data_IF_874506383740
#
_entry.id   IF_874506383740
#
_cell.length_a   1.000
_cell.length_b   1.000
_cell.length_c   1.000
_cell.angle_alpha   90.00
_cell.angle_beta   90.00
_cell.angle_gamma   90.00
#
_symmetry.space_group_name_H-M   'P 1'
#
loop_
_entity.id
_entity.type
_entity.pdbx_description
1 polymer ?
#
# COMPACT_ATOMS: atom_id res chain seq x y z
N UNK A 1 13.94 -17.78 46.21
CA UNK A 1 13.75 -17.43 45.66
C UNK A 1 14.05 -16.07 44.40
N UNK A 2 15.33 -16.31 44.11
CA UNK A 2 16.16 -15.99 42.97
C UNK A 2 15.21 -16.60 41.84
N UNK A 3 15.07 -17.84 41.39
CA UNK A 3 14.25 -18.75 40.59
C UNK A 3 12.94 -17.84 40.06
N UNK A 4 12.38 -17.58 41.12
CA UNK A 4 11.45 -16.77 40.86
C UNK A 4 10.98 -15.75 40.03
N UNK A 5 11.69 -14.76 40.66
CA UNK A 5 12.11 -13.63 40.06
C UNK A 5 12.32 -13.66 38.40
N UNK A 6 13.15 -14.55 37.97
CA UNK A 6 13.41 -14.78 37.21
C UNK A 6 12.21 -14.88 36.30
N UNK A 7 11.37 -15.94 36.23
CA UNK A 7 10.30 -16.59 35.59
C UNK A 7 9.42 -15.28 35.65
N UNK A 8 9.20 -14.80 36.33
CA UNK A 8 8.32 -13.08 36.12
C UNK A 8 9.05 -12.04 35.39
N UNK A 9 10.26 -12.04 35.51
CA UNK A 9 10.97 -11.60 34.36
C UNK A 9 10.96 -11.62 32.82
N UNK A 10 11.16 -13.09 32.84
CA UNK A 10 10.78 -13.67 31.22
C UNK A 10 9.25 -13.07 30.65
N UNK A 11 8.53 -13.67 31.79
CA UNK A 11 6.75 -13.70 31.48
C UNK A 11 6.41 -12.11 30.88
N UNK A 12 7.41 -11.22 31.32
CA UNK A 12 7.16 -10.01 31.94
C UNK A 12 7.66 -9.25 30.34
N UNK A 13 8.57 -9.80 29.92
CA UNK A 13 9.48 -9.46 28.69
C UNK A 13 9.00 -9.91 27.60
N UNK A 14 8.63 -11.14 27.60
CA UNK A 14 7.78 -11.85 26.21
C UNK A 14 6.12 -10.71 26.34
N UNK A 15 5.40 -10.66 27.21
CA UNK A 15 4.13 -10.07 27.19
C UNK A 15 4.80 -8.34 26.79
N UNK A 16 5.98 -7.93 27.17
CA UNK A 16 6.19 -6.46 26.59
C UNK A 16 6.92 -6.01 24.92
N UNK A 17 7.21 -7.53 24.84
CA UNK A 17 7.65 -8.08 22.94
C UNK A 17 6.28 -7.88 22.78
N UNK A 18 5.52 -8.89 23.06
CA UNK A 18 4.16 -8.46 22.22
C UNK A 18 3.62 -7.56 22.02
N UNK A 19 3.30 -6.42 23.21
CA UNK A 19 2.41 -5.40 23.27
C UNK A 19 3.39 -4.69 21.99
N UNK A 20 4.68 -4.38 21.88
CA UNK A 20 5.70 -3.76 21.28
C UNK A 20 5.71 -4.34 19.85
N UNK A 21 5.44 -5.32 19.19
CA UNK A 21 5.03 -6.07 17.81
C UNK A 21 3.77 -6.01 17.55
N UNK A 22 2.87 -5.82 18.40
CA UNK A 22 1.54 -5.27 18.10
C UNK A 22 1.09 -4.17 18.04
N UNK A 23 1.82 -3.21 18.89
CA UNK A 23 1.44 -1.91 19.08
C UNK A 23 2.80 -1.23 18.29
N UNK A 24 3.23 -1.52 17.70
CA UNK A 24 4.41 -0.65 16.56
C UNK A 24 3.60 0.42 15.60
N UNK A 25 2.39 -0.06 15.30
CA UNK A 25 1.82 0.98 14.80
C UNK A 25 0.70 1.62 14.98
N UNK A 26 1.28 2.15 16.38
CA UNK A 26 0.48 3.17 16.67
C UNK A 26 1.16 4.76 17.03
N UNK A 27 1.06 5.75 16.34
CA UNK A 27 0.75 6.96 16.80
C UNK A 27 1.66 8.15 15.95
N UNK A 28 2.37 7.61 14.90
CA UNK A 28 3.15 8.56 13.64
C UNK A 28 2.36 8.77 12.75
N UNK A 29 1.86 9.68 12.22
CA UNK A 29 1.13 9.92 10.80
C UNK A 29 2.22 9.62 9.20
N UNK A 30 1.40 9.92 8.18
CA UNK A 30 2.15 8.98 7.55
C UNK A 30 3.53 9.76 6.92
N UNK A 31 4.66 8.76 6.82
CA UNK A 31 5.87 9.28 6.72
C UNK A 31 5.96 9.28 5.15
N UNK A 32 5.20 8.98 4.04
CA UNK A 32 5.10 9.19 3.36
C UNK A 32 4.02 10.27 2.21
N UNK A 33 4.33 11.07 1.09
CA UNK A 33 3.41 11.81 0.62
C UNK A 33 2.85 11.34 -0.58
N UNK A 34 2.15 11.62 -1.25
CA UNK A 34 1.62 11.61 -2.52
C UNK A 34 1.81 11.98 -3.07
N UNK A 35 2.63 12.03 -4.51
CA UNK A 35 3.34 12.72 -5.76
C UNK A 35 1.90 13.59 -6.21
N UNK A 36 3.22 14.60 -6.49
CA UNK A 36 2.31 16.13 -7.27
C UNK A 36 2.02 15.63 -8.46
N UNK A 37 0.71 15.66 -9.37
CA UNK A 37 0.53 15.27 -10.56
C UNK A 37 -0.57 16.18 -10.97
N UNK A 38 -0.36 16.10 -12.71
CA UNK A 38 -1.16 17.28 -13.14
C UNK A 38 -1.92 16.59 -14.28
N UNK A 39 -2.48 16.38 -15.08
CA UNK A 39 -3.18 16.11 -16.28
C UNK A 39 -1.90 16.86 -17.10
N UNK A 40 -1.71 18.09 -17.19
CA UNK A 40 -0.25 18.48 -18.24
C UNK A 40 0.86 18.28 -17.71
N UNK A 41 1.34 17.09 -17.46
CA UNK A 41 2.42 16.32 -17.46
C UNK A 41 2.75 15.62 -19.19
N UNK A 42 3.52 15.19 -19.01
CA UNK A 42 4.00 14.86 -20.91
C UNK A 42 3.70 12.85 -20.33
N UNK A 43 3.06 12.22 -21.48
CA UNK A 43 2.47 10.97 -21.24
C UNK A 43 3.75 10.37 -20.45
N UNK A 44 5.47 10.19 -20.51
CA UNK A 44 6.73 9.79 -20.35
C UNK A 44 6.55 10.34 -18.30
N UNK A 45 6.58 11.60 -18.52
CA UNK A 45 6.18 11.93 -16.80
C UNK A 45 4.83 11.33 -15.87
N UNK A 46 3.80 11.34 -16.51
CA UNK A 46 2.79 10.93 -15.89
C UNK A 46 2.88 9.09 -15.42
N UNK A 47 3.24 8.69 -16.75
CA UNK A 47 3.91 6.97 -16.56
C UNK A 47 5.05 7.03 -15.39
N UNK A 48 5.68 7.69 -15.52
CA UNK A 48 6.77 7.82 -14.57
C UNK A 48 6.19 7.85 -13.16
N UNK A 49 4.96 8.76 -13.05
CA UNK A 49 4.98 9.18 -11.66
C UNK A 49 3.73 7.86 -11.36
N UNK A 50 2.90 7.27 -12.51
CA UNK A 50 2.36 5.93 -12.22
C UNK A 50 2.65 5.32 -11.62
N UNK A 51 4.02 4.78 -12.03
CA UNK A 51 4.44 3.55 -12.04
C UNK A 51 5.09 3.66 -10.44
N UNK A 52 6.22 5.09 -10.07
CA UNK A 52 6.55 5.50 -8.74
C UNK A 52 5.19 5.30 -7.73
N UNK A 53 4.18 6.18 -7.80
CA UNK A 53 3.16 5.65 -6.74
C UNK A 53 2.38 4.24 -6.42
N UNK A 54 2.53 3.41 -7.51
CA UNK A 54 2.66 1.96 -7.25
C UNK A 54 3.38 1.21 -6.64
N UNK A 55 4.88 1.52 -6.80
CA UNK A 55 6.21 0.68 -5.91
C UNK A 55 5.78 1.41 -4.61
N UNK A 56 5.71 2.67 -4.51
CA UNK A 56 5.52 3.06 -2.94
C UNK A 56 4.43 2.62 -2.48
N UNK A 57 3.03 2.95 -2.98
CA UNK A 57 1.99 2.13 -2.67
C UNK A 57 1.81 0.54 -2.07
N UNK A 58 2.49 -0.05 -3.05
CA UNK A 58 3.20 -1.76 -2.55
C UNK A 58 3.73 -2.15 -1.44
N UNK A 59 5.03 -1.14 -1.34
CA UNK A 59 5.87 -1.41 -0.27
C UNK A 59 5.43 -1.10 0.41
N UNK A 60 4.69 -0.12 1.02
CA UNK A 60 4.31 0.43 2.34
C UNK A 60 3.11 -0.50 3.26
N UNK A 61 2.31 -1.12 1.90
CA UNK A 61 1.12 -1.88 2.10
C UNK A 61 1.75 -3.48 2.53
N UNK A 62 3.42 -3.65 1.74
CA UNK A 62 3.93 -5.24 1.70
C UNK A 62 4.36 -5.26 3.22
N UNK A 63 4.66 -3.89 3.96
CA UNK A 63 5.60 -3.66 4.91
C UNK A 63 4.12 -3.26 5.99
N UNK A 64 3.25 -2.97 5.83
CA UNK A 64 1.79 -3.23 6.94
C UNK A 64 2.12 -1.72 7.32
N UNK A 65 1.98 -0.70 6.85
CA UNK A 65 2.50 0.40 7.22
C UNK A 65 1.04 0.96 6.36
N UNK A 66 -0.23 1.07 7.73
CA UNK A 66 -1.10 1.17 7.33
C UNK A 66 -1.25 2.91 7.39
N UNK A 67 -0.70 3.79 7.68
CA UNK A 67 -1.23 5.21 7.76
C UNK A 67 -0.72 5.60 6.00
N UNK A 68 0.51 4.88 5.55
CA UNK A 68 1.07 5.36 4.62
C UNK A 68 0.04 5.05 3.16
N UNK A 69 -0.37 3.82 3.92
CA UNK A 69 -1.56 3.27 2.48
C UNK A 69 -2.25 3.93 2.36
N UNK A 70 -3.07 4.64 3.15
CA UNK A 70 -3.83 5.40 3.57
C UNK A 70 -3.72 6.46 2.64
N UNK A 71 -2.51 6.95 3.12
CA UNK A 71 -2.45 8.57 2.56
C UNK A 71 -2.11 8.30 1.05
N UNK A 72 -1.38 7.15 0.39
CA UNK A 72 -1.30 6.46 -0.95
C UNK A 72 -2.02 6.41 -1.71
N UNK A 73 -3.52 6.17 -1.05
CA UNK A 73 -5.07 5.81 -1.75
C UNK A 73 -6.35 6.62 -1.62
N UNK A 74 -6.51 6.77 -2.77
CA UNK A 74 -8.61 6.89 -2.06
C UNK A 74 -8.97 6.09 -1.98
N UNK A 75 -9.98 6.35 -1.25
CA UNK A 75 -11.02 5.18 -0.59
C UNK A 75 -12.39 4.90 -0.78
N UNK A 76 -12.67 5.67 -2.25
CA UNK A 76 -13.33 6.28 -2.79
C UNK A 76 -14.62 4.95 -3.57
N UNK A 77 -14.30 3.77 -3.51
CA UNK A 77 -14.53 2.94 -3.68
C UNK A 77 -14.83 2.02 -2.59
N UNK A 78 -16.01 1.69 -1.53
CA UNK A 78 -16.48 0.62 -0.60
C UNK A 78 -16.22 -1.00 -1.17
N UNK A 79 -15.69 -1.60 -0.39
CA UNK A 79 -15.09 -2.89 -0.49
C UNK A 79 -14.38 -3.26 -1.89
N UNK A 80 -13.96 -2.05 -2.03
CA UNK A 80 -12.66 -2.21 -3.61
C UNK A 80 -11.56 -2.71 -2.98
N UNK A 81 -10.98 -3.23 -4.20
CA UNK A 81 -9.56 -4.32 -3.41
C UNK A 81 -8.47 -3.75 -2.63
N UNK A 82 -8.25 -2.02 -2.80
CA UNK A 82 -7.85 -0.63 -2.36
C UNK A 82 -8.00 -1.04 -0.79
N UNK A 83 -9.64 -0.82 -0.58
CA UNK A 83 -10.55 -0.69 1.16
C UNK A 83 -10.25 -1.65 1.38
N UNK A 84 -10.14 -2.98 0.76
CA UNK A 84 -9.82 -4.54 1.12
C UNK A 84 -8.99 -4.71 2.43
N UNK A 85 -7.53 -4.05 1.30
CA UNK A 85 -6.21 -4.06 2.08
C UNK A 85 -6.06 -3.30 3.07
N UNK A 86 -6.51 -1.67 2.76
CA UNK A 86 -6.65 -1.10 4.41
C UNK A 86 -7.39 -1.75 5.41
N UNK A 87 -8.51 -2.83 4.98
CA UNK A 87 -9.50 -3.09 6.07
C UNK A 87 -8.56 -4.02 6.72
N UNK A 88 -7.66 -5.04 5.89
CA UNK A 88 -7.09 -5.92 6.40
C UNK A 88 -5.98 -5.55 7.17
N UNK A 89 -5.40 -4.45 6.76
CA UNK A 89 -3.83 -3.60 7.85
C UNK A 89 -4.61 -3.67 8.63
N UNK A 90 -5.98 -3.01 8.83
CA UNK A 90 -6.23 -1.96 10.11
C UNK A 90 -7.10 -3.39 10.71
N UNK A 91 -7.19 -4.57 10.54
CA UNK A 91 -7.86 -5.88 10.94
C UNK A 91 -6.24 -6.67 11.85
N UNK A 92 -5.24 -6.35 11.01
CA UNK A 92 -4.24 -6.84 11.45
C UNK A 92 -3.42 -7.99 10.56
N UNK A 93 -5.00 -8.19 9.86
CA UNK A 93 -4.60 -9.62 8.37
C UNK A 93 -3.77 -9.64 7.98
N UNK A 94 -2.97 -10.76 7.72
CA UNK A 94 -1.66 -10.62 6.54
C UNK A 94 -2.38 -10.63 5.43
N UNK A 95 -1.66 -9.87 4.82
CA UNK A 95 -1.80 -9.35 3.57
C UNK A 95 -0.14 -10.06 2.18
N UNK A 96 -0.60 -11.43 1.60
CA UNK A 96 0.47 -11.56 0.70
C UNK A 96 1.46 -10.85 0.20
N UNK A 97 2.88 -10.53 -0.03
CA UNK A 97 3.76 -9.80 -0.68
C UNK A 97 3.56 -9.64 -2.15
N UNK A 98 3.31 -8.67 -2.29
CA UNK A 98 3.53 -8.97 -3.88
C UNK A 98 5.21 -8.11 -4.87
N UNK A 99 5.47 -8.96 -5.11
CA UNK A 99 6.91 -8.56 -6.15
C UNK A 99 6.74 -8.37 -7.58
N UNK A 100 7.01 -7.10 -7.96
CA UNK A 100 6.63 -6.12 -8.94
C UNK A 100 7.95 -6.80 -9.87
N UNK A 101 7.41 -7.38 -11.19
CA UNK A 101 8.46 -7.96 -12.09
C UNK A 101 8.38 -6.93 -13.41
N UNK A 102 7.13 -6.36 -13.51
CA UNK A 102 7.43 -5.32 -14.66
C UNK A 102 6.20 -4.37 -14.62
N UNK A 103 6.30 -3.65 -15.62
CA UNK A 103 4.71 -2.81 -15.69
C UNK A 103 4.44 -2.78 -17.31
N UNK A 104 3.51 -3.06 -17.30
CA UNK A 104 2.55 -2.83 -19.01
C UNK A 104 2.31 -1.50 -19.22
N UNK A 105 1.47 -1.86 -20.58
CA UNK A 105 0.42 -0.75 -21.04
C UNK A 105 0.15 1.03 -19.40
N UNK A 106 0.25 2.32 -20.19
CA UNK A 106 -0.22 3.01 -19.07
C UNK A 106 -1.17 3.49 -20.06
N UNK A 107 -2.41 3.84 -19.68
CA UNK A 107 -3.22 4.86 -20.43
C UNK A 107 -4.14 5.62 -19.20
N UNK A 108 -4.14 7.07 -19.68
CA UNK A 108 -4.90 8.12 -18.80
C UNK A 108 -5.83 8.67 -19.99
N UNK A 109 -7.01 8.78 -19.00
CA UNK A 109 -7.96 9.92 -19.66
C UNK A 109 -8.54 11.19 -18.64
N UNK A 110 -7.67 12.33 -18.54
CA UNK A 110 -8.00 13.57 -17.86
C UNK A 110 -7.10 12.66 -16.43
N UNK A 111 -8.17 13.24 -15.25
CA UNK A 111 -7.49 12.93 -13.98
C UNK A 111 -7.77 11.14 -13.58
N UNK A 112 -7.78 10.78 -14.41
CA UNK A 112 -7.99 9.06 -14.40
C UNK A 112 -6.99 7.90 -15.14
N UNK A 113 -6.10 7.69 -14.46
CA UNK A 113 -5.04 6.68 -15.09
C UNK A 113 -5.06 5.46 -14.70
N UNK A 114 -4.60 4.41 -15.60
CA UNK A 114 -4.07 2.86 -15.68
C UNK A 114 -2.91 2.73 -15.84
N UNK A 115 -2.35 1.40 -15.43
CA UNK A 115 -0.90 0.80 -15.13
C UNK A 115 -0.74 -0.75 -14.91
N UNK A 116 -1.23 -1.05 -16.14
CA UNK A 116 -0.75 -2.54 -16.08
C UNK A 116 0.58 -3.43 -15.21
N UNK A 117 0.39 -3.83 -14.15
CA UNK A 117 1.57 -4.26 -13.59
C UNK A 117 1.17 -6.09 -12.84
N UNK A 118 2.59 -6.31 -13.46
CA UNK A 118 2.79 -8.09 -13.42
C UNK A 118 3.86 -8.53 -12.17
N UNK A 119 2.93 -9.06 -11.52
CA UNK A 119 3.43 -9.88 -10.50
C UNK A 119 4.45 -11.02 -10.76
N UNK A 120 5.56 -11.92 -9.92
CA UNK A 120 6.64 -12.68 -10.11
C UNK A 120 5.43 -13.71 -9.65
N UNK A 121 4.33 -14.50 -9.38
CA UNK A 121 3.17 -15.63 -9.23
C UNK A 121 2.68 -15.61 -10.46
N UNK A 122 2.68 -14.93 -11.36
CA UNK A 122 1.92 -15.25 -12.80
C UNK A 122 0.89 -14.07 -12.74
N UNK A 123 0.61 -13.42 -11.51
CA UNK A 123 -0.59 -12.55 -11.49
C UNK A 123 -0.54 -11.19 -12.16
N UNK A 124 -1.41 -10.95 -13.01
CA UNK A 124 -1.19 -9.28 -13.57
C UNK A 124 -2.66 -8.85 -13.38
N UNK A 125 -2.68 -7.36 -12.47
CA UNK A 125 -3.34 -6.31 -12.66
C UNK A 125 -3.31 -4.85 -13.29
N UNK A 126 -4.25 -4.11 -13.19
CA UNK A 126 -4.50 -3.06 -13.25
C UNK A 126 -4.37 -1.89 -12.65
N UNK A 127 -3.75 -1.18 -11.68
CA UNK A 127 -3.79 -0.20 -10.84
C UNK A 127 -4.50 1.06 -11.40
N UNK A 128 -5.83 1.23 -11.09
CA UNK A 128 -6.02 2.79 -11.34
C UNK A 128 -6.00 3.75 -10.18
N UNK A 129 -5.77 4.75 -11.00
CA UNK A 129 -5.11 6.05 -10.19
C UNK A 129 -5.81 6.99 -10.47
N UNK A 130 -6.11 8.09 -9.53
CA UNK A 130 -6.81 9.60 -9.67
C UNK A 130 -5.36 11.02 -9.34
N UNK A 131 -5.70 11.84 -10.26
CA UNK A 131 -5.19 12.74 -9.70
C UNK A 131 -6.31 13.64 -9.13
N UNK A 132 -6.06 13.89 -8.11
CA UNK A 132 -7.18 14.77 -7.73
C UNK A 132 -6.28 16.01 -6.50
N UNK A 133 -6.81 17.41 -6.32
CA UNK A 133 -5.96 18.31 -5.50
C UNK A 133 -4.47 18.48 -5.81
N UNK A 134 -4.25 17.90 -7.28
CA UNK A 134 -2.62 17.86 -7.46
C UNK A 134 -2.13 16.92 -6.81
N UNK A 135 -2.63 15.56 -5.91
CA UNK A 135 -2.30 14.68 -6.13
C UNK A 135 -2.60 13.53 -6.61
N UNK A 136 -1.38 12.62 -7.26
CA UNK A 136 -2.20 11.48 -7.73
C UNK A 136 -2.07 10.24 -6.27
N UNK A 137 -3.24 8.98 -6.02
CA UNK A 137 -3.00 8.42 -5.29
C UNK A 137 -3.50 7.00 -6.05
N UNK A 138 -3.50 6.03 -5.36
CA UNK A 138 -4.03 4.68 -5.89
C UNK A 138 -5.68 4.13 -5.90
N UNK A 139 -6.75 4.55 -6.67
CA UNK A 139 -8.31 4.70 -6.28
C UNK A 139 -8.76 2.99 -6.42
N UNK A 140 -8.01 2.49 -7.07
CA UNK A 140 -8.95 0.72 -7.16
C UNK A 140 -7.65 0.27 -7.60
N UNK A 141 -7.65 -1.26 -7.46
CA UNK A 141 -6.87 -1.99 -8.17
C UNK A 141 -7.82 -3.56 -8.95
N UNK A 142 -7.86 -3.30 -10.26
CA UNK A 142 -8.88 -4.17 -11.39
C UNK A 142 -8.06 -5.14 -12.04
N UNK A 143 -8.56 -6.30 -12.07
CA UNK A 143 -8.49 -7.49 -12.75
C UNK A 143 -7.31 -7.02 -14.28
N UNK A 144 -6.04 -7.38 -15.04
CA UNK A 144 -5.63 -7.05 -16.50
C UNK A 144 -6.70 -8.09 -16.75
N UNK A 145 -7.53 -7.57 -18.05
CA UNK A 145 -7.86 -8.54 -19.32
C UNK A 145 -6.33 -9.26 -19.90
N UNK A 146 -7.23 -10.75 -19.66
CA UNK A 146 -5.84 -11.70 -20.43
C UNK A 146 -6.06 -11.89 -21.57
N UNK A 147 -5.11 -11.65 -22.61
CA UNK A 147 -5.02 -11.78 -23.96
C UNK A 147 -5.83 -13.19 -24.27
#
# INVERSE_FOLDING_TARGET
>A
MMVWLWALAVVAAAALLAVAVIGRDRGDGPTVRPLTASESMSDEQARAAAVSTVLAWIRERDAGHLANVKALSWLDVPGGAVALDVQALQDHRPLDPHRVIAFGRFEREGPLWSIYTHFADNGGVVFLLKVREGELRVDGIGRAPVP
#
